data_IF_412839155617
#
_entry.id   IF_412839155617
#
_cell.length_a   1.000
_cell.length_b   1.000
_cell.length_c   1.000
_cell.angle_alpha   90.00
_cell.angle_beta   90.00
_cell.angle_gamma   90.00
#
_symmetry.space_group_name_H-M   'P 1'
#
loop_
_entity.id
_entity.type
_entity.pdbx_description
1 polymer ?
#
# COMPACT_ATOMS: atom_id res chain seq x y z
N UNK A 1 -31.72 -71.15 -7.93
CA UNK A 1 -32.20 -70.23 -7.31
C UNK A 1 -31.82 -70.11 -5.90
N UNK A 2 -31.32 -68.63 -5.83
CA UNK A 2 -31.17 -67.41 -6.81
C UNK A 2 -30.99 -66.02 -6.58
N UNK A 3 -30.62 -65.57 -7.60
CA UNK A 3 -30.58 -64.45 -8.14
C UNK A 3 -29.23 -63.36 -6.88
N UNK A 4 -28.23 -62.72 -7.35
CA UNK A 4 -27.78 -61.57 -7.02
C UNK A 4 -28.58 -60.04 -7.12
N UNK A 5 -29.08 -59.28 -6.86
CA UNK A 5 -28.94 -57.97 -7.25
C UNK A 5 -27.78 -56.75 -6.61
N UNK A 6 -27.51 -55.84 -7.72
CA UNK A 6 -26.40 -54.93 -7.53
C UNK A 6 -27.53 -53.54 -8.03
N UNK A 7 -27.80 -52.68 -7.16
CA UNK A 7 -28.51 -51.20 -7.36
C UNK A 7 -27.70 -50.40 -6.43
N UNK A 8 -27.47 -49.22 -7.01
CA UNK A 8 -27.53 -48.40 -8.34
C UNK A 8 -27.38 -47.25 -8.12
N UNK A 9 -26.01 -46.44 -7.84
CA UNK A 9 -25.52 -45.54 -7.43
C UNK A 9 -26.20 -44.40 -8.88
N UNK A 10 -27.29 -43.68 -7.84
CA UNK A 10 -28.24 -42.86 -8.92
C UNK A 10 -28.19 -41.33 -9.10
N UNK A 11 -27.18 -41.16 -10.20
CA UNK A 11 -26.29 -39.61 -10.53
C UNK A 11 -27.52 -39.23 -10.90
N UNK A 12 -28.28 -38.17 -10.16
CA UNK A 12 -29.33 -37.44 -10.11
C UNK A 12 -29.01 -35.86 -11.03
N UNK A 13 -29.25 -36.08 -12.49
CA UNK A 13 -28.91 -34.71 -13.16
C UNK A 13 -29.84 -33.73 -12.61
N UNK A 14 -29.08 -32.55 -12.31
CA UNK A 14 -29.37 -31.51 -11.98
C UNK A 14 -29.37 -30.36 -13.19
N UNK A 15 -29.79 -29.72 -13.51
CA UNK A 15 -29.88 -28.43 -15.00
C UNK A 15 -29.13 -27.94 -14.86
N UNK A 16 -27.86 -27.31 -15.52
CA UNK A 16 -27.20 -26.39 -15.73
C UNK A 16 -27.81 -25.19 -16.24
N UNK A 17 -28.17 -23.98 -15.50
CA UNK A 17 -28.59 -22.80 -15.98
C UNK A 17 -28.13 -21.80 -15.15
N UNK A 18 -27.29 -20.17 -15.83
CA UNK A 18 -26.79 -20.11 -16.39
C UNK A 18 -26.33 -18.12 -15.03
N UNK A 19 -25.68 -19.23 -13.45
CA UNK A 19 -25.03 -17.51 -13.15
C UNK A 19 -23.97 -18.23 -12.10
N UNK A 20 -23.11 -17.53 -12.39
CA UNK A 20 -21.23 -18.19 -11.88
C UNK A 20 -21.18 -17.75 -10.43
N UNK A 21 -22.13 -17.92 -9.75
CA UNK A 21 -21.43 -18.42 -8.23
C UNK A 21 -20.42 -18.63 -7.72
N UNK A 22 -19.43 -17.90 -7.05
CA UNK A 22 -18.52 -18.57 -6.53
C UNK A 22 -18.19 -19.02 -4.83
N UNK A 23 -17.78 -19.97 -4.60
CA UNK A 23 -17.53 -20.58 -3.07
C UNK A 23 -16.30 -19.46 -2.74
N UNK A 24 -16.03 -18.94 -1.92
CA UNK A 24 -15.11 -18.17 -0.99
C UNK A 24 -13.78 -19.11 -0.43
N UNK A 25 -12.96 -18.42 0.09
CA UNK A 25 -11.92 -18.86 1.16
C UNK A 25 -12.49 -19.11 2.31
N UNK A 26 -14.13 -18.65 2.87
CA UNK A 26 -15.01 -18.98 3.63
C UNK A 26 -15.99 -20.12 3.71
N UNK A 27 -15.91 -20.44 2.53
CA UNK A 27 -16.91 -21.44 2.10
C UNK A 27 -18.28 -20.95 1.78
N UNK A 28 -18.38 -19.40 1.70
CA UNK A 28 -20.05 -18.75 1.39
C UNK A 28 -19.79 -18.71 0.22
N UNK A 29 -21.25 -19.27 -0.83
CA UNK A 29 -21.70 -18.82 -1.89
C UNK A 29 -22.04 -17.46 -2.43
N UNK A 30 -20.99 -16.87 -2.72
CA UNK A 30 -20.87 -15.30 -3.41
C UNK A 30 -21.83 -15.35 -4.83
N UNK A 31 -23.23 -14.68 -5.15
CA UNK A 31 -23.86 -14.58 -6.16
C UNK A 31 -23.52 -13.02 -6.71
N UNK A 32 -23.30 -13.15 -7.93
CA UNK A 32 -23.25 -11.73 -8.52
C UNK A 32 -24.72 -10.86 -8.23
N UNK A 33 -24.05 -9.41 -8.09
CA UNK A 33 -25.73 -8.53 -8.05
C UNK A 33 -25.54 -7.18 -8.81
N UNK A 34 -26.31 -6.80 -9.02
CA UNK A 34 -26.28 -5.37 -9.84
C UNK A 34 -26.59 -4.07 -9.39
N UNK A 35 -26.13 -3.40 -10.34
CA UNK A 35 -26.02 -1.84 -9.46
C UNK A 35 -26.82 -1.22 -8.78
N UNK A 36 -26.77 -0.86 -7.31
CA UNK A 36 -27.70 -0.46 -6.29
C UNK A 36 -28.23 -1.43 -5.89
N UNK A 37 -27.94 -2.91 -5.99
CA UNK A 37 -28.70 -3.72 -5.23
C UNK A 37 -28.62 -3.89 -3.44
N UNK A 38 -29.56 -4.04 -2.93
CA UNK A 38 -29.57 -4.18 -1.96
C UNK A 38 -29.70 -5.53 -0.46
N UNK A 39 -29.28 -6.18 0.33
CA UNK A 39 -29.88 -7.22 0.76
C UNK A 39 -29.95 -7.65 2.28
N UNK A 40 -29.26 -8.17 3.09
CA UNK A 40 -29.11 -8.32 4.40
C UNK A 40 -28.82 -9.68 5.25
N UNK A 41 -27.50 -9.94 5.67
CA UNK A 41 -27.03 -10.88 6.07
C UNK A 41 -26.35 -11.60 4.88
N UNK A 42 -25.84 -12.95 5.38
CA UNK A 42 -24.75 -13.51 4.33
C UNK A 42 -25.32 -13.55 3.02
N UNK A 43 -24.51 -13.54 2.14
CA UNK A 43 -23.07 -13.69 2.05
C UNK A 43 -22.31 -12.32 2.81
N UNK A 44 -22.78 -11.01 2.12
CA UNK A 44 -22.52 -9.81 2.23
C UNK A 44 -22.52 -9.10 3.05
N UNK A 45 -23.32 -9.26 4.40
CA UNK A 45 -23.22 -8.95 5.87
C UNK A 45 -23.65 -9.71 6.96
N UNK A 46 -22.83 -9.54 8.51
CA UNK A 46 -22.65 -10.67 9.01
C UNK A 46 -24.49 -10.68 9.39
N UNK A 47 -24.36 -11.75 10.27
CA UNK A 47 -25.72 -11.85 10.97
C UNK A 47 -25.16 -13.00 12.30
N UNK A 48 -26.46 -12.49 13.36
CA UNK A 48 -26.30 -12.82 14.09
C UNK A 48 -25.36 -12.20 15.59
N UNK A 49 -25.49 -11.21 15.11
CA UNK A 49 -24.73 -9.91 15.59
C UNK A 49 -24.60 -8.61 16.07
N UNK A 50 -24.64 -7.69 16.79
CA UNK A 50 -24.18 -8.47 18.09
C UNK A 50 -24.91 -9.37 18.73
N UNK A 51 -26.46 -9.33 18.65
CA UNK A 51 -27.03 -10.30 19.49
C UNK A 51 -27.41 -10.97 18.58
N UNK A 52 -27.62 -12.35 19.19
CA UNK A 52 -29.05 -13.58 17.86
C UNK A 52 -29.76 -12.92 17.84
N UNK A 53 -30.08 -13.10 16.46
CA UNK A 53 -31.01 -12.08 15.42
C UNK A 53 -31.19 -10.74 14.56
N UNK A 54 -29.90 -10.28 14.91
CA UNK A 54 -29.34 -9.41 14.72
C UNK A 54 -28.78 -8.81 13.08
N UNK A 55 -29.41 -8.87 12.24
CA UNK A 55 -29.16 -8.73 10.50
C UNK A 55 -28.80 -7.93 10.35
N UNK A 56 -27.61 -7.25 9.89
CA UNK A 56 -27.07 -6.27 8.89
C UNK A 56 -27.32 -6.05 7.53
N UNK A 57 -27.35 -4.80 6.66
CA UNK A 57 -27.66 -4.86 5.94
C UNK A 57 -26.82 -4.14 4.86
N UNK A 58 -26.42 -4.73 3.80
CA UNK A 58 -25.33 -4.49 2.84
C UNK A 58 -26.20 -3.58 1.16
N UNK A 59 -24.96 -2.91 1.06
CA UNK A 59 -25.84 -1.99 -0.73
C UNK A 59 -24.48 -2.22 -1.42
N UNK A 60 -24.74 -2.39 -3.12
CA UNK A 60 -23.94 -2.36 -4.04
C UNK A 60 -24.43 -0.58 -4.50
N UNK A 61 -23.21 0.24 -5.04
CA UNK A 61 -23.18 0.85 -5.53
C UNK A 61 -23.17 1.02 -6.63
N UNK A 62 -22.25 2.21 -7.75
CA UNK A 62 -22.46 2.24 -8.79
C UNK A 62 -21.01 1.80 -9.27
N UNK A 63 -19.60 1.95 -9.00
CA UNK A 63 -18.56 1.94 -9.48
C UNK A 63 -18.07 0.44 -8.62
N UNK A 64 -17.60 -0.51 -9.90
CA UNK A 64 -17.56 -1.63 -10.39
C UNK A 64 -15.86 -1.71 -10.62
N UNK A 65 -15.02 -2.94 -9.78
CA UNK A 65 -13.88 -2.87 -10.08
C UNK A 65 -13.61 -3.83 -11.67
N UNK A 66 -12.63 -3.99 -12.30
CA UNK A 66 -11.79 -4.64 -13.19
C UNK A 66 -11.87 -6.74 -12.71
N UNK A 67 -12.01 -6.52 -11.82
CA UNK A 67 -12.68 -7.76 -11.24
C UNK A 67 -13.84 -7.89 -10.75
N UNK A 68 -14.62 -7.17 -11.39
CA UNK A 68 -15.95 -7.64 -11.60
C UNK A 68 -17.05 -7.98 -10.17
N UNK A 69 -16.79 -6.78 -9.32
CA UNK A 69 -17.05 -6.43 -8.05
C UNK A 69 -16.79 -5.15 -7.72
N UNK A 70 -18.37 -4.85 -6.91
CA UNK A 70 -18.42 -3.45 -5.99
C UNK A 70 -17.33 -2.77 -5.28
N UNK A 71 -16.91 -1.85 -6.03
CA UNK A 71 -15.90 -0.68 -5.79
C UNK A 71 -16.80 0.38 -4.58
N UNK A 72 -18.02 0.67 -4.51
CA UNK A 72 -18.71 0.96 -3.82
C UNK A 72 -19.47 0.08 -3.34
N UNK A 73 -19.40 -0.28 -2.19
CA UNK A 73 -20.33 -0.66 -1.58
C UNK A 73 -20.78 -0.09 0.21
N UNK A 74 -22.03 -0.66 1.02
CA UNK A 74 -22.35 0.36 2.30
C UNK A 74 -22.70 -0.77 2.81
N UNK A 75 -22.38 -0.92 4.15
CA UNK A 75 -22.81 -1.79 5.50
C UNK A 75 -23.69 -1.39 6.21
N UNK A 76 -24.62 -1.47 6.54
CA UNK A 76 -25.66 -1.04 7.43
C UNK A 76 -25.59 -1.85 8.99
N UNK A 77 -26.16 -0.94 10.01
CA UNK A 77 -26.45 -1.50 11.08
C UNK A 77 -28.06 -1.64 11.46
N UNK A 78 -27.98 -2.80 12.38
CA UNK A 78 -29.66 -3.24 12.45
C UNK A 78 -30.04 -2.17 12.98
N UNK A 79 -31.53 -2.30 12.60
CA UNK A 79 -32.70 -0.90 12.40
C UNK A 79 -33.22 -0.48 14.30
N UNK A 80 -32.72 -1.15 15.16
CA UNK A 80 -32.90 -1.22 16.29
C UNK A 80 -31.35 -0.49 17.14
N UNK A 81 -30.92 -0.16 16.62
CA UNK A 81 -28.86 0.51 16.80
C UNK A 81 -28.92 1.67 16.16
N UNK A 82 -29.11 3.02 16.96
CA UNK A 82 -28.70 4.20 16.94
C UNK A 82 -27.61 4.74 16.76
N UNK A 83 -27.92 5.72 15.71
CA UNK A 83 -26.75 6.15 15.12
C UNK A 83 -25.80 6.63 16.20
N UNK A 84 -24.31 6.46 16.23
CA UNK A 84 -23.59 7.04 16.95
C UNK A 84 -23.21 8.45 16.85
N UNK A 85 -22.98 8.70 18.78
CA UNK A 85 -23.75 10.42 19.03
C UNK A 85 -22.88 11.41 18.16
N UNK A 86 -23.57 12.33 17.42
CA UNK A 86 -23.07 12.90 16.17
C UNK A 86 -23.34 12.70 14.85
N UNK A 87 -23.44 11.94 14.64
CA UNK A 87 -23.09 11.43 13.18
C UNK A 87 -24.11 10.96 12.16
N UNK A 88 -24.59 11.26 11.31
CA UNK A 88 -25.78 11.23 9.82
C UNK A 88 -25.51 10.17 9.62
N UNK A 89 -26.09 8.71 9.92
CA UNK A 89 -25.94 7.82 9.31
C UNK A 89 -25.61 6.49 9.82
N UNK A 90 -26.15 5.50 10.04
CA UNK A 90 -26.22 4.20 10.17
C UNK A 90 -25.51 3.33 9.09
N UNK A 91 -24.60 3.82 8.76
CA UNK A 91 -23.84 2.68 7.42
C UNK A 91 -22.11 3.32 7.52
N UNK A 92 -21.76 2.52 6.95
CA UNK A 92 -20.17 2.21 7.06
C UNK A 92 -20.05 2.18 5.34
N UNK A 93 -18.62 2.86 5.09
CA UNK A 93 -18.39 2.91 3.80
C UNK A 93 -16.69 2.43 3.23
N UNK A 94 -16.55 1.86 4.64
CA UNK A 94 -15.19 0.91 4.51
C UNK A 94 -15.18 0.12 5.35
N UNK A 95 -14.25 -0.73 4.99
CA UNK A 95 -13.48 -1.92 6.42
C UNK A 95 -13.04 -1.14 7.91
N UNK A 96 -12.14 0.17 7.54
CA UNK A 96 -11.46 0.58 8.46
C UNK A 96 -12.88 1.82 9.48
N UNK A 97 -13.62 1.71 8.50
CA UNK A 97 -15.20 2.61 9.34
C UNK A 97 -15.92 1.86 10.52
N UNK A 98 -16.18 0.03 9.58
CA UNK A 98 -16.38 -0.62 10.70
C UNK A 98 -15.67 -0.83 12.05
N UNK A 99 -13.86 -0.95 11.47
CA UNK A 99 -12.94 -1.92 12.36
C UNK A 99 -13.35 -0.13 13.77
N UNK A 100 -13.11 0.88 13.24
CA UNK A 100 -13.07 1.72 14.00
C UNK A 100 -14.29 2.41 15.29
N UNK A 101 -15.70 1.54 14.49
CA UNK A 101 -17.29 1.31 15.67
C UNK A 101 -17.19 0.14 16.22
N UNK A 102 -16.59 -0.73 15.94
CA UNK A 102 -15.87 -2.01 16.54
C UNK A 102 -14.94 -1.90 18.12
N UNK A 103 -14.19 -1.21 17.43
CA UNK A 103 -12.85 -0.63 18.29
C UNK A 103 -13.79 0.02 19.64
N UNK A 104 -14.75 0.93 19.19
CA UNK A 104 -15.12 1.65 20.34
C UNK A 104 -16.00 1.27 20.89
N UNK A 105 -17.17 0.69 20.23
CA UNK A 105 -18.68 0.25 21.14
C UNK A 105 -18.12 -1.11 21.74
N UNK A 106 -17.36 -1.99 21.21
CA UNK A 106 -17.03 -3.28 21.76
C UNK A 106 -15.27 -3.74 21.44
N UNK A 107 -14.40 -3.01 22.62
CA UNK A 107 -13.47 -2.87 22.34
C UNK A 107 -12.65 -4.68 22.46
N UNK A 108 -13.55 -5.21 23.26
CA UNK A 108 -12.86 -6.74 23.59
C UNK A 108 -13.07 -7.45 22.57
N UNK A 109 -13.69 -7.16 21.11
CA UNK A 109 -13.54 -7.87 19.98
C UNK A 109 -12.52 -8.56 19.12
N UNK A 110 -12.60 -9.78 18.67
CA UNK A 110 -12.12 -10.19 17.46
C UNK A 110 -12.73 -9.79 16.24
N UNK A 111 -11.87 -8.81 15.88
CA UNK A 111 -12.53 -8.21 14.41
C UNK A 111 -12.15 -8.53 13.61
N UNK A 112 -10.99 -9.41 13.70
CA UNK A 112 -10.73 -10.29 12.41
C UNK A 112 -11.80 -11.63 12.06
N UNK A 113 -12.31 -11.86 13.66
CA UNK A 113 -13.66 -13.16 13.42
C UNK A 113 -14.66 -12.69 13.08
N UNK A 114 -15.18 -11.28 13.90
CA UNK A 114 -16.18 -10.68 12.79
C UNK A 114 -16.12 -10.40 11.13
N UNK A 115 -15.02 -9.57 10.64
CA UNK A 115 -14.57 -10.17 9.11
C UNK A 115 -14.44 -11.13 8.77
N UNK A 116 -14.08 -12.45 9.22
CA UNK A 116 -14.62 -13.92 9.17
C UNK A 116 -15.78 -14.31 8.50
N UNK A 117 -17.19 -13.98 9.64
CA UNK A 117 -18.37 -13.92 9.33
C UNK A 117 -18.93 -14.06 7.94
N UNK A 118 -18.56 -13.05 7.00
CA UNK A 118 -19.02 -12.62 5.91
C UNK A 118 -18.05 -11.86 5.19
N UNK A 119 -18.75 -12.44 3.43
CA UNK A 119 -17.66 -11.69 2.68
C UNK A 119 -17.75 -9.87 2.11
N UNK A 120 -16.85 -9.73 2.40
CA UNK A 120 -16.89 -8.19 2.32
C UNK A 120 -16.80 -8.22 0.75
N UNK A 121 -16.25 -9.03 0.03
CA UNK A 121 -16.34 -8.44 -2.03
C UNK A 121 -17.69 -8.40 -1.92
N UNK A 122 -18.80 -7.85 -2.85
CA UNK A 122 -19.98 -7.96 -3.71
C UNK A 122 -19.84 -8.03 -5.02
N UNK A 123 -19.49 -9.49 -5.54
CA UNK A 123 -19.11 -9.68 -6.91
C UNK A 123 -20.58 -9.02 -8.09
N UNK A 124 -20.40 -8.28 -8.70
CA UNK A 124 -21.19 -7.61 -9.99
C UNK A 124 -21.85 -8.42 -11.37
N UNK A 125 -22.65 -8.15 -11.59
CA UNK A 125 -23.28 -9.05 -12.90
C UNK A 125 -22.71 -8.04 -14.17
N UNK A 126 -22.07 -7.28 -14.12
CA UNK A 126 -22.08 -6.32 -15.02
C UNK A 126 -20.44 -6.62 -15.40
N UNK A 127 -19.78 -6.62 -16.72
CA UNK A 127 -18.80 -7.04 -17.22
C UNK A 127 -18.34 -5.47 -17.31
N UNK A 128 -16.96 -5.43 -17.20
CA UNK A 128 -16.28 -3.76 -17.58
C UNK A 128 -16.27 -2.92 -18.14
N UNK A 129 -17.42 -2.33 -18.50
CA UNK A 129 -17.60 -1.35 -20.15
C UNK A 129 -16.76 -0.15 -19.81
N UNK A 130 -15.81 -0.49 -21.34
CA UNK A 130 -14.81 0.48 -21.64
C UNK A 130 -15.56 1.60 -22.05
N UNK A 131 -15.91 2.62 -21.47
CA UNK A 131 -16.39 4.34 -21.52
C UNK A 131 -16.16 5.31 -20.80
N UNK A 132 -16.10 6.28 -20.92
CA UNK A 132 -16.08 7.41 -19.95
C UNK A 132 -14.32 7.84 -20.45
N UNK A 133 -14.11 8.33 -21.51
CA UNK A 133 -13.00 9.37 -21.62
C UNK A 133 -13.52 10.11 -22.93
N UNK A 134 -13.76 11.31 -22.28
CA UNK A 134 -14.36 12.17 -23.43
C UNK A 134 -13.12 13.28 -22.79
N UNK A 135 -12.10 13.60 -23.85
CA UNK A 135 -11.41 14.69 -23.79
C UNK A 135 -10.36 14.99 -24.95
N UNK A 136 -10.48 16.20 -25.39
CA UNK A 136 -10.31 16.60 -26.75
C UNK A 136 -8.86 17.19 -26.82
N UNK A 137 -7.97 17.90 -28.21
CA UNK A 137 -7.28 18.43 -28.72
C UNK A 137 -6.11 17.15 -29.25
N UNK A 138 -6.23 16.64 -30.82
CA UNK A 138 -4.94 16.93 -31.67
C UNK A 138 -3.73 16.86 -31.33
N UNK A 139 -3.54 15.01 -31.76
CA UNK A 139 -2.46 14.67 -32.69
C UNK A 139 -2.01 14.45 -33.79
N UNK A 140 -2.16 15.08 -35.11
CA UNK A 140 -1.77 14.69 -35.87
C UNK A 140 -1.33 13.21 -36.62
N UNK A 141 -2.05 12.44 -37.71
CA UNK A 141 -1.34 11.34 -37.98
C UNK A 141 -0.26 10.88 -38.11
N UNK A 142 0.02 9.27 -37.69
CA UNK A 142 0.50 8.78 -38.83
C UNK A 142 0.05 7.39 -39.14
N UNK A 143 -0.64 7.14 -40.34
CA UNK A 143 -1.59 5.65 -40.58
C UNK A 143 0.02 4.69 -41.35
N UNK A 144 -0.02 3.65 -40.58
CA UNK A 144 0.41 2.33 -41.57
C UNK A 144 -0.80 1.37 -41.23
N UNK A 145 -1.01 0.74 -42.29
CA UNK A 145 -2.25 -0.40 -42.08
C UNK A 145 -1.74 -1.67 -41.83
N UNK A 146 -2.38 -2.49 -41.06
CA UNK A 146 -2.86 -3.47 -41.15
C UNK A 146 -3.72 -4.35 -39.54
N UNK A 147 -5.06 -4.49 -40.03
CA UNK A 147 -6.42 -4.50 -39.50
C UNK A 147 -6.31 -5.88 -38.56
N UNK A 148 -5.86 -6.32 -37.75
CA UNK A 148 -5.96 -8.12 -37.30
C UNK A 148 -7.16 -7.78 -36.00
N UNK A 149 -8.00 -7.76 -35.97
CA UNK A 149 -8.74 -8.36 -34.62
C UNK A 149 -8.68 -9.76 -33.57
N UNK A 150 -7.62 -9.27 -33.01
CA UNK A 150 -7.19 -10.44 -31.76
C UNK A 150 -8.17 -10.90 -31.45
N UNK A 151 -8.75 -11.82 -31.58
CA UNK A 151 -9.15 -13.14 -30.58
C UNK A 151 -8.56 -13.48 -29.43
N UNK A 152 -9.85 -13.69 -28.13
CA UNK A 152 -9.47 -14.34 -27.03
C UNK A 152 -9.11 -16.08 -27.56
N UNK A 153 -8.07 -16.24 -27.53
CA UNK A 153 -7.41 -17.84 -27.75
C UNK A 153 -6.39 -18.74 -26.65
N UNK A 154 -7.04 -19.39 -25.78
CA UNK A 154 -6.03 -20.11 -24.92
C UNK A 154 -5.17 -21.16 -25.58
N UNK A 155 -3.91 -21.10 -26.28
CA UNK A 155 -2.94 -22.24 -25.73
C UNK A 155 -2.12 -21.86 -25.33
N UNK A 156 -1.63 -23.00 -24.76
CA UNK A 156 0.00 -23.88 -24.62
C UNK A 156 1.75 -22.86 -24.30
N UNK A 157 2.05 -22.77 -23.48
CA UNK A 157 3.34 -22.55 -23.02
C UNK A 157 4.52 -22.65 -24.15
N UNK A 158 5.40 -22.38 -24.11
CA UNK A 158 6.73 -22.30 -23.15
C UNK A 158 6.82 -20.41 -22.93
N UNK A 159 7.04 -20.46 -21.17
CA UNK A 159 7.76 -19.50 -20.65
C UNK A 159 7.34 -17.86 -21.37
N UNK A 160 6.92 -17.83 -21.31
CA UNK A 160 6.18 -16.29 -21.72
C UNK A 160 7.20 -15.72 -20.97
N UNK A 161 8.06 -14.44 -21.37
CA UNK A 161 8.95 -13.82 -20.77
C UNK A 161 8.63 -13.48 -19.88
N UNK A 162 9.52 -12.88 -18.84
CA UNK A 162 8.69 -12.59 -17.71
C UNK A 162 9.24 -10.83 -17.49
N UNK A 163 8.15 -10.24 -18.07
CA UNK A 163 8.83 -8.39 -18.53
C UNK A 163 8.05 -7.79 -17.20
N UNK A 164 8.52 -7.01 -16.85
CA UNK A 164 8.10 -5.73 -15.92
C UNK A 164 7.20 -4.95 -16.98
N UNK A 165 6.26 -4.71 -15.84
CA UNK A 165 4.78 -3.76 -16.79
C UNK A 165 5.21 -2.18 -16.70
N UNK A 166 6.25 -1.98 -16.21
CA UNK A 166 6.32 -0.54 -16.43
C UNK A 166 7.94 -0.63 -17.04
N UNK A 167 8.38 -1.57 -18.38
CA UNK A 167 9.96 -1.54 -18.94
C UNK A 167 11.00 -1.62 -18.58
N UNK A 168 11.08 -2.15 -16.88
CA UNK A 168 12.23 -2.29 -16.16
C UNK A 168 12.80 -3.52 -16.46
N UNK A 169 13.96 -3.30 -17.37
CA UNK A 169 14.60 -4.78 -17.36
C UNK A 169 15.77 -5.75 -16.11
N UNK A 170 15.68 -4.81 -15.03
CA UNK A 170 16.18 -4.99 -13.41
C UNK A 170 15.24 -5.22 -12.71
N UNK A 171 13.74 -5.35 -12.66
CA UNK A 171 13.13 -4.96 -12.02
C UNK A 171 12.88 -6.48 -10.85
N UNK A 172 13.04 -6.59 -9.61
CA UNK A 172 12.97 -7.61 -8.95
C UNK A 172 12.02 -8.24 -8.69
N UNK A 173 10.66 -8.42 -9.47
CA UNK A 173 9.57 -9.06 -10.12
C UNK A 173 10.08 -10.55 -11.16
N UNK A 174 11.22 -10.16 -11.91
CA UNK A 174 11.75 -10.75 -12.50
C UNK A 174 12.86 -11.81 -12.45
N UNK A 175 13.54 -12.11 -10.82
CA UNK A 175 14.19 -12.86 -10.21
C UNK A 175 13.74 -13.92 -10.40
N UNK A 176 13.71 -14.80 -9.99
CA UNK A 176 13.05 -16.36 -10.08
C UNK A 176 13.11 -16.15 -8.11
N UNK A 177 13.36 -16.20 -7.51
CA UNK A 177 14.00 -16.22 -5.94
C UNK A 177 13.66 -15.14 -5.37
N UNK A 178 11.84 -15.06 -4.72
CA UNK A 178 11.47 -14.24 -3.83
C UNK A 178 10.58 -15.21 -3.27
N UNK A 179 10.83 -15.83 -1.99
CA UNK A 179 10.63 -16.63 -1.01
C UNK A 179 9.00 -16.51 -0.82
N UNK A 180 8.52 -15.21 -1.04
CA UNK A 180 7.47 -14.90 -0.34
C UNK A 180 6.18 -14.11 -1.70
N UNK A 181 5.13 -14.68 -1.64
CA UNK A 181 4.12 -14.45 -2.65
C UNK A 181 4.15 -12.50 -2.32
N UNK A 182 4.04 -11.79 -3.63
CA UNK A 182 3.60 -10.46 -3.59
C UNK A 182 1.93 -10.99 -3.51
N UNK A 183 1.61 -9.54 -2.30
CA UNK A 183 0.11 -9.45 -2.06
C UNK A 183 -0.58 -8.74 -3.13
N UNK A 184 -1.63 -9.18 -3.71
CA UNK A 184 -2.22 -9.06 -4.87
C UNK A 184 -2.94 -7.63 -4.49
N UNK A 185 -2.25 -6.57 -5.06
CA UNK A 185 -2.69 -5.65 -4.72
C UNK A 185 -3.60 -4.94 -6.36
N UNK A 186 -5.23 -5.03 -6.63
CA UNK A 186 -6.05 -4.48 -7.36
C UNK A 186 -5.93 -3.44 -7.47
N UNK A 187 -5.65 -2.31 -6.70
CA UNK A 187 -5.61 -0.84 -6.29
C UNK A 187 -4.55 -0.30 -7.54
N UNK A 188 -3.10 -0.80 -7.57
CA UNK A 188 -2.48 -0.29 -8.12
C UNK A 188 -1.83 -1.31 -9.49
N UNK A 189 -1.98 -3.21 -9.35
CA UNK A 189 -1.11 -3.71 -9.92
C UNK A 189 -1.89 -4.20 -11.20
N UNK A 190 -3.42 -3.46 -11.52
CA UNK A 190 -4.42 -3.61 -11.98
C UNK A 190 -4.19 -2.66 -13.58
N UNK A 191 -3.31 -1.70 -13.84
CA UNK A 191 -3.05 -0.76 -13.94
C UNK A 191 -2.07 -0.96 -15.07
N UNK A 192 -2.60 -0.20 -16.52
CA UNK A 192 -1.32 -0.82 -17.58
C UNK A 192 -0.04 -0.17 -17.41
N UNK A 193 1.17 -0.43 -17.44
CA UNK A 193 2.46 -0.16 -17.00
C UNK A 193 2.91 -0.03 -15.81
N UNK A 194 1.79 0.23 -14.75
CA UNK A 194 2.54 -0.37 -13.21
C UNK A 194 2.76 -1.26 -12.78
N UNK A 195 3.79 -1.40 -12.13
CA UNK A 195 4.69 -2.72 -11.53
C UNK A 195 4.81 -2.18 -9.65
N UNK A 196 4.62 -2.84 -9.17
CA UNK A 196 5.03 -2.75 -7.62
C UNK A 196 6.30 -2.36 -7.19
N UNK A 197 7.35 -2.63 -7.95
CA UNK A 197 8.48 -3.33 -7.32
C UNK A 197 9.39 -1.72 -8.41
N UNK A 198 8.76 -1.27 -9.33
CA UNK A 198 8.89 -0.19 -9.91
C UNK A 198 8.53 1.14 -9.69
N UNK A 199 6.99 1.24 -9.54
CA UNK A 199 6.18 2.44 -10.14
C UNK A 199 5.99 3.10 -8.50
N UNK A 200 5.80 4.20 -8.49
CA UNK A 200 5.48 5.04 -7.41
C UNK A 200 4.04 4.95 -7.28
N UNK A 201 3.72 4.49 -6.14
CA UNK A 201 1.72 4.46 -5.75
C UNK A 201 0.74 5.50 -5.66
N UNK A 202 1.65 6.73 -5.47
CA UNK A 202 1.35 8.14 -5.59
C UNK A 202 1.24 8.86 -7.35
N UNK A 203 2.15 8.46 -7.85
CA UNK A 203 1.89 9.22 -8.95
C UNK A 203 2.15 8.25 -10.50
N UNK A 204 1.94 6.84 -10.05
CA UNK A 204 2.82 5.70 -10.98
C UNK A 204 3.84 5.53 -12.30
N UNK A 205 4.67 6.79 -11.85
CA UNK A 205 6.03 6.76 -12.69
C UNK A 205 7.08 5.86 -11.77
N UNK A 206 7.89 5.31 -12.91
CA UNK A 206 8.93 4.97 -12.02
C UNK A 206 9.92 5.60 -11.27
N UNK A 207 10.32 4.49 -10.35
CA UNK A 207 11.45 5.07 -9.24
C UNK A 207 12.81 5.13 -9.97
N UNK A 208 14.24 5.71 -9.56
CA UNK A 208 15.47 5.36 -10.33
C UNK A 208 15.97 4.47 -9.20
N UNK A 209 16.74 3.53 -9.31
CA UNK A 209 17.67 3.16 -8.77
C UNK A 209 18.98 3.83 -8.35
N UNK A 210 19.21 5.04 -8.75
CA UNK A 210 20.08 5.77 -8.51
C UNK A 210 20.65 6.59 -6.91
N UNK A 211 21.82 6.23 -6.64
CA UNK A 211 22.71 6.23 -5.61
C UNK A 211 21.83 5.30 -4.01
N UNK A 212 21.69 4.12 -4.72
CA UNK A 212 21.61 2.81 -3.75
C UNK A 212 19.91 3.63 -3.35
N UNK A 213 19.12 3.76 -4.68
CA UNK A 213 17.70 4.46 -4.46
C UNK A 213 17.03 5.43 -3.44
N UNK A 214 18.14 5.99 -3.00
CA UNK A 214 17.52 7.45 -1.52
C UNK A 214 16.08 7.74 -1.80
N UNK A 215 15.63 7.95 -3.18
CA UNK A 215 14.65 9.01 -3.52
C UNK A 215 13.57 8.36 -3.22
N UNK A 216 13.70 7.12 -2.68
CA UNK A 216 12.13 5.81 -2.57
C UNK A 216 11.85 5.43 -1.41
N UNK A 217 10.91 5.22 -1.09
CA UNK A 217 10.40 4.54 0.35
C UNK A 217 9.52 2.98 -0.07
N UNK A 218 9.96 2.28 0.50
CA UNK A 218 9.44 1.06 0.41
C UNK A 218 8.57 0.29 1.56
N UNK A 219 7.27 -0.27 0.98
CA UNK A 219 6.69 -0.75 2.50
C UNK A 219 6.49 -2.06 2.95
N UNK A 220 7.68 -2.12 3.75
CA UNK A 220 8.12 -3.72 4.25
C UNK A 220 6.99 -4.41 5.06
N UNK A 221 6.16 -3.71 6.02
CA UNK A 221 5.03 -4.22 6.31
C UNK A 221 4.38 -5.63 5.62
N UNK A 222 4.13 -6.53 6.81
CA UNK A 222 3.75 -7.68 6.44
C UNK A 222 2.36 -7.92 6.80
N UNK A 223 1.43 -8.38 5.56
CA UNK A 223 -0.15 -8.58 5.87
C UNK A 223 -0.56 -9.89 5.33
N UNK A 224 -0.83 -10.70 6.44
CA UNK A 224 -1.36 -11.75 6.03
C UNK A 224 -0.66 -12.86 5.48
N UNK A 225 0.19 -12.78 5.90
CA UNK A 225 1.71 -13.40 5.67
C UNK A 225 2.57 -13.05 4.44
N UNK A 226 1.98 -11.85 3.85
CA UNK A 226 2.57 -11.42 2.41
C UNK A 226 3.17 -9.73 2.88
N UNK A 227 4.42 -9.53 2.11
CA UNK A 227 4.69 -7.99 2.10
C UNK A 227 4.34 -7.18 1.39
N UNK A 228 3.91 -6.54 1.37
CA UNK A 228 2.97 -4.80 1.46
C UNK A 228 3.46 -4.37 -0.15
N UNK A 229 4.84 -4.33 0.43
CA UNK A 229 6.18 -3.88 -0.73
C UNK A 229 6.01 -2.58 -2.01
N UNK A 230 4.39 -1.68 -1.60
CA UNK A 230 4.28 -0.52 -2.39
C UNK A 230 5.49 0.39 -2.21
N UNK A 231 5.80 0.94 -3.36
CA UNK A 231 6.71 2.22 -3.19
C UNK A 231 6.55 3.46 -3.63
N UNK A 232 6.98 4.07 -2.92
CA UNK A 232 6.74 5.84 -3.55
C UNK A 232 7.61 6.98 -3.63
N UNK A 233 7.61 7.56 -4.20
CA UNK A 233 9.24 8.45 -3.91
C UNK A 233 8.77 9.21 -2.62
N UNK A 234 9.92 9.54 -2.07
CA UNK A 234 9.80 10.51 -1.57
C UNK A 234 9.38 12.09 -1.25
N UNK A 235 9.33 12.58 -2.54
CA UNK A 235 8.73 13.71 -2.57
C UNK A 235 7.32 13.86 -2.68
N UNK A 236 6.83 12.91 -3.25
CA UNK A 236 5.05 12.35 -3.76
C UNK A 236 5.19 12.34 -2.21
N UNK A 237 5.52 11.58 -1.83
CA UNK A 237 4.74 11.07 -0.17
C UNK A 237 4.80 12.11 0.76
N UNK A 238 5.85 13.30 0.54
CA UNK A 238 5.89 14.55 1.36
C UNK A 238 4.99 15.37 1.08
N UNK A 239 5.13 15.83 -0.55
CA UNK A 239 3.84 16.61 -1.18
C UNK A 239 2.15 16.07 -0.90
N UNK A 240 1.79 14.92 -0.52
CA UNK A 240 0.81 13.93 -0.33
C UNK A 240 0.50 14.34 1.28
N UNK A 241 1.49 14.59 2.38
CA UNK A 241 1.20 14.43 3.45
C UNK A 241 1.22 12.96 4.45
N UNK A 242 1.87 11.95 3.68
CA UNK A 242 2.12 11.04 3.99
C UNK A 242 3.91 10.13 4.32
N UNK A 243 4.47 11.75 4.13
CA UNK A 243 5.70 11.37 5.24
C UNK A 243 6.25 12.89 5.70
N UNK A 244 7.39 12.48 6.50
CA UNK A 244 7.59 13.06 7.23
C UNK A 244 7.08 13.78 8.41
N UNK A 245 6.95 14.62 9.32
CA UNK A 245 5.79 15.23 10.68
C UNK A 245 4.83 15.95 9.75
N UNK A 246 3.33 15.46 10.09
CA UNK A 246 2.07 15.74 9.77
C UNK A 246 0.93 15.11 10.84
N UNK A 247 1.08 16.94 11.27
CA UNK A 247 -0.10 16.69 12.44
C UNK A 247 -1.69 16.41 11.90
N UNK A 248 -2.78 17.02 12.88
CA UNK A 248 -4.00 16.54 13.27
C UNK A 248 -4.47 14.94 13.00
N UNK A 249 -5.10 14.10 12.40
CA UNK A 249 -6.16 12.97 12.42
C UNK A 249 -4.73 12.52 11.40
N UNK A 250 -3.50 12.31 10.75
CA UNK A 250 -2.74 11.75 10.04
C UNK A 250 -1.44 11.48 11.62
N UNK A 251 -1.15 12.21 12.36
CA UNK A 251 0.09 12.41 13.13
C UNK A 251 0.80 11.50 12.85
N UNK A 252 1.69 12.00 11.99
CA UNK A 252 3.25 11.29 11.98
C UNK A 252 3.82 12.34 12.58
N UNK A 253 5.42 11.90 13.47
CA UNK A 253 6.42 12.27 13.34
C UNK A 253 8.06 11.50 12.82
N UNK A 254 8.51 12.17 11.96
CA UNK A 254 9.15 11.43 11.08
C UNK A 254 8.92 10.00 10.73
N UNK A 255 8.01 10.15 9.88
CA UNK A 255 7.28 8.72 9.63
C UNK A 255 7.32 8.54 8.39
N UNK A 256 6.58 7.61 7.49
CA UNK A 256 6.17 7.04 5.99
C UNK A 256 4.50 6.34 6.32
N UNK A 257 3.51 6.90 5.68
CA UNK A 257 2.36 6.32 6.03
C UNK A 257 2.04 5.52 4.90
N UNK A 258 1.93 3.95 4.48
CA UNK A 258 1.73 3.66 3.07
C UNK A 258 0.22 3.77 3.09
N UNK A 259 0.27 4.39 1.27
CA UNK A 259 -1.37 4.15 1.14
C UNK A 259 -2.01 3.18 0.54
N UNK A 260 -1.50 2.17 0.70
CA UNK A 260 -2.04 0.45 0.61
C UNK A 260 -2.60 0.25 1.86
N UNK A 261 -2.33 -0.05 2.71
CA UNK A 261 -2.20 -0.76 3.73
C UNK A 261 -2.29 0.33 5.22
N UNK A 262 -1.75 1.69 5.42
CA UNK A 262 -2.49 2.46 6.24
C UNK A 262 -1.02 2.31 7.39
N UNK A 263 0.16 1.43 7.30
CA UNK A 263 1.25 1.12 7.82
C UNK A 263 2.14 1.93 8.06
N UNK A 264 2.95 2.40 9.34
CA UNK A 264 4.01 3.38 9.34
C UNK A 264 5.02 2.65 9.11
N UNK A 265 6.20 3.54 8.54
CA UNK A 265 7.81 3.37 9.12
C UNK A 265 8.40 4.60 9.42
N UNK A 266 9.39 4.13 10.08
CA UNK A 266 10.36 5.17 10.76
C UNK A 266 11.30 5.64 9.53
N UNK A 267 11.18 7.19 9.35
CA UNK A 267 12.05 7.76 7.76
C UNK A 267 13.26 8.44 8.77
N UNK A 268 13.73 7.94 10.30
CA UNK A 268 14.20 8.64 10.49
C UNK A 268 15.73 7.43 9.81
N UNK A 269 16.35 6.66 9.98
CA UNK A 269 16.66 5.21 9.44
C UNK A 269 16.78 6.03 7.98
N UNK A 270 16.04 5.99 7.32
CA UNK A 270 16.27 6.43 5.61
C UNK A 270 16.51 8.09 5.47
N UNK A 271 16.49 9.19 6.25
CA UNK A 271 17.08 10.02 6.08
C UNK A 271 19.14 9.79 6.95
N UNK A 272 19.56 9.00 7.61
CA UNK A 272 20.58 8.67 7.56
C UNK A 272 21.31 7.83 6.28
N UNK A 273 20.34 7.32 6.02
CA UNK A 273 20.96 6.92 4.41
C UNK A 273 20.92 7.73 3.65
N UNK A 274 20.12 8.38 3.50
CA UNK A 274 20.59 10.04 2.74
C UNK A 274 21.66 10.42 2.88
N UNK A 275 21.83 10.43 4.25
CA UNK A 275 23.29 11.58 4.61
C UNK A 275 24.47 10.53 4.17
N UNK A 276 24.19 9.63 4.25
CA UNK A 276 25.51 8.07 3.69
C UNK A 276 25.81 8.38 2.08
N UNK A 277 24.81 8.26 1.60
CA UNK A 277 24.50 8.24 0.17
C UNK A 277 25.44 9.40 -0.23
N UNK A 278 25.40 10.70 0.55
CA UNK A 278 26.04 12.22 0.30
C UNK A 278 27.94 11.92 -0.11
N UNK A 279 28.15 10.76 0.61
CA UNK A 279 29.46 10.46 0.51
C UNK A 279 30.14 9.77 -0.72
N UNK A 280 29.06 9.14 -1.75
CA UNK A 280 29.77 8.71 -2.80
C UNK A 280 29.20 9.40 -3.83
N UNK A 281 28.99 10.81 -3.97
CA UNK A 281 27.96 11.79 -5.10
C UNK A 281 29.02 12.82 -5.30
N UNK A 282 29.74 12.81 -6.64
CA UNK A 282 30.58 13.80 -6.76
C UNK A 282 30.06 15.40 -7.13
N UNK A 283 28.61 14.86 -7.55
CA UNK A 283 27.60 16.51 -8.03
C UNK A 283 27.12 16.56 -7.11
N UNK A 284 27.88 18.18 -6.62
CA UNK A 284 27.15 19.29 -5.49
C UNK A 284 25.76 19.84 -5.55
N UNK A 285 25.17 19.33 -6.62
CA UNK A 285 24.06 20.25 -6.96
C UNK A 285 22.84 19.05 -6.56
N UNK A 286 23.29 17.55 -6.35
CA UNK A 286 22.58 16.52 -6.22
C UNK A 286 22.46 15.88 -5.00
N UNK A 287 23.78 15.92 -4.34
CA UNK A 287 23.86 16.27 -2.70
C UNK A 287 22.93 17.47 -2.26
N UNK A 288 23.09 18.53 -2.28
CA UNK A 288 22.02 19.41 -2.18
C UNK A 288 20.57 19.13 -2.02
N UNK A 289 20.22 18.23 -3.54
CA UNK A 289 18.71 17.33 -3.63
C UNK A 289 18.63 16.62 -2.50
N UNK A 290 19.26 15.58 -2.20
CA UNK A 290 19.48 14.25 -1.31
C UNK A 290 19.13 14.92 0.16
N UNK A 291 20.00 16.11 0.85
CA UNK A 291 19.86 17.20 1.92
C UNK A 291 18.60 17.62 2.31
N UNK A 292 18.21 18.38 1.00
CA UNK A 292 16.94 18.97 1.11
C UNK A 292 15.85 17.98 1.60
N UNK A 293 15.74 16.54 0.53
CA UNK A 293 14.60 15.53 1.22
C UNK A 293 14.82 15.06 2.48
N UNK A 294 16.41 15.02 3.08
CA UNK A 294 16.40 14.24 4.35
C UNK A 294 16.08 15.46 5.65
N UNK A 295 16.19 16.76 5.19
CA UNK A 295 15.82 17.86 5.78
C UNK A 295 14.02 18.33 6.01
N UNK A 296 13.32 17.72 4.63
CA UNK A 296 11.99 17.89 4.69
C UNK A 296 11.26 16.58 5.41
N UNK A 297 11.75 15.67 5.54
CA UNK A 297 11.74 14.00 6.37
C UNK A 297 11.72 14.43 8.17
N UNK A 298 12.64 15.14 8.25
CA UNK A 298 13.12 15.55 9.86
C UNK A 298 12.18 16.81 10.38
N UNK A 299 11.79 17.95 9.72
CA UNK A 299 11.65 19.06 10.30
C UNK A 299 10.52 19.08 10.67
N UNK A 300 10.44 19.50 12.08
CA UNK A 300 9.28 19.87 13.04
C UNK A 300 9.57 18.14 13.77
N UNK A 301 10.20 16.85 13.76
CA UNK A 301 10.00 16.03 14.43
C UNK A 301 10.71 15.92 15.82
N UNK A 302 9.62 15.29 16.71
CA UNK A 302 9.88 15.20 17.97
C UNK A 302 11.31 14.45 18.61
N UNK A 303 11.43 13.12 17.64
CA UNK A 303 12.81 12.40 18.22
C UNK A 303 13.78 13.48 18.22
N UNK A 304 14.55 12.36 19.58
CA UNK A 304 15.99 13.51 19.86
C UNK A 304 16.62 12.93 18.52
N UNK A 305 16.90 11.65 18.29
CA UNK A 305 17.74 11.00 16.82
C UNK A 305 17.43 11.80 15.57
N UNK A 306 16.23 12.42 15.31
CA UNK A 306 15.71 12.83 14.04
C UNK A 306 16.11 14.66 14.36
N UNK A 307 16.10 14.72 15.54
CA UNK A 307 16.73 16.13 16.02
C UNK A 307 18.21 16.40 15.26
N UNK A 308 18.91 15.48 16.21
CA UNK A 308 20.46 15.43 15.84
C UNK A 308 20.67 14.79 14.56
N UNK A 309 20.10 14.42 13.92
CA UNK A 309 20.33 14.26 12.48
C UNK A 309 20.03 15.45 11.40
N UNK A 310 18.95 16.11 11.79
CA UNK A 310 18.49 17.03 11.05
C UNK A 310 19.47 18.44 11.25
N UNK A 311 20.23 19.02 12.41
CA UNK A 311 20.96 19.81 12.33
C UNK A 311 22.47 19.05 12.07
N UNK A 312 22.94 17.97 11.92
CA UNK A 312 23.67 17.49 11.23
C UNK A 312 23.71 17.44 9.70
N UNK A 313 22.64 17.53 8.68
CA UNK A 313 22.47 17.58 7.21
C UNK A 313 22.38 19.43 7.08
N UNK A 314 21.81 19.91 8.12
CA UNK A 314 21.68 21.86 7.93
C UNK A 314 23.23 22.32 8.07
N UNK A 315 24.02 21.61 9.21
CA UNK A 315 25.09 21.51 8.83
C UNK A 315 25.84 21.81 8.04
N UNK A 316 26.00 20.67 6.93
CA UNK A 316 26.51 20.11 6.08
C UNK A 316 25.87 20.79 4.97
N UNK A 317 25.00 20.78 4.83
CA UNK A 317 24.45 22.12 3.94
C UNK A 317 24.94 23.05 3.70
N UNK A 318 25.30 24.07 5.37
CA UNK A 318 25.84 25.42 5.45
C UNK A 318 27.11 25.22 4.76
N UNK A 319 27.91 24.13 5.26
CA UNK A 319 29.37 24.03 4.50
C UNK A 319 29.74 23.91 3.35
N UNK A 320 28.45 23.12 2.02
CA UNK A 320 28.64 23.30 0.79
C UNK A 320 28.18 24.77 0.51
N UNK A 321 27.57 25.61 0.77
CA UNK A 321 26.67 26.31 0.29
C UNK A 321 28.03 27.93 0.54
N UNK A 322 29.09 27.22 1.97
CA UNK A 322 30.32 28.36 1.65
C UNK A 322 30.84 27.79 0.58
N UNK A 323 31.13 26.94 0.00
CA UNK A 323 32.00 26.61 -0.81
C UNK A 323 33.05 25.67 -0.15
N UNK A 324 32.79 24.87 0.71
CA UNK A 324 33.72 23.80 1.50
C UNK A 324 33.84 22.89 0.64
N UNK A 325 35.12 22.03 0.49
CA UNK A 325 34.74 20.60 -0.44
C UNK A 325 34.07 19.71 0.06
N UNK A 326 33.65 18.90 -1.01
CA UNK A 326 32.70 17.84 -0.24
C UNK A 326 33.31 16.91 0.50
N UNK A 327 34.89 16.62 0.00
CA UNK A 327 35.31 15.36 0.69
C UNK A 327 35.29 16.06 2.37
N UNK A 328 35.57 17.17 2.59
CA UNK A 328 35.59 18.25 3.75
C UNK A 328 34.57 18.22 4.47
N UNK A 329 33.68 18.30 4.43
CA UNK A 329 32.10 18.68 4.53
C UNK A 329 32.09 17.25 5.32
N UNK A 330 31.73 16.06 4.73
CA UNK A 330 31.41 15.05 5.72
C UNK A 330 32.22 14.44 6.92
N UNK A 331 33.45 15.13 6.95
CA UNK A 331 34.43 14.35 8.52
C UNK A 331 33.98 15.12 9.50
N UNK A 332 33.78 13.79 10.10
CA UNK A 332 33.40 14.31 11.42
C UNK A 332 34.35 15.51 12.50
N UNK A 333 33.80 16.32 12.77
CA UNK A 333 34.61 17.55 13.96
C UNK A 333 34.94 16.66 15.16
N UNK A 334 36.45 16.29 14.61
CA UNK A 334 36.81 15.89 16.30
C UNK A 334 36.87 17.33 17.30
N UNK A 335 35.62 16.44 18.44
CA UNK A 335 36.10 17.50 19.60
C UNK A 335 37.38 17.34 20.52
N UNK A 336 38.00 18.48 19.58
CA UNK A 336 39.55 19.41 20.37
C UNK A 336 39.03 19.81 21.76
N UNK A 337 39.00 19.19 22.76
CA UNK A 337 38.78 19.43 23.93
C UNK A 337 40.13 20.51 24.29
N UNK A 338 39.78 21.57 24.42
CA UNK A 338 40.68 22.52 24.36
C UNK A 338 40.97 23.41 26.02
N UNK A 339 41.74 22.18 26.42
CA UNK A 339 42.07 22.20 27.93
C UNK A 339 43.49 22.69 27.69
N UNK A 340 43.88 24.04 27.70
CA UNK A 340 45.12 24.34 27.39
C UNK A 340 46.35 23.80 28.01
N UNK A 341 47.48 24.16 28.30
CA UNK A 341 48.78 23.61 28.92
C UNK A 341 48.34 24.31 30.48
N UNK A 342 48.43 23.39 30.87
CA UNK A 342 49.70 23.79 32.44
C UNK A 342 50.64 22.53 32.66
N UNK A 343 51.58 23.09 32.43
CA UNK A 343 52.71 21.94 32.93
C UNK A 343 53.64 22.24 34.16
N UNK A 344 54.12 20.87 34.61
CA UNK A 344 54.76 20.99 35.79
C UNK A 344 54.10 21.21 37.22
N UNK A 345 53.97 20.06 38.03
CA UNK A 345 55.01 20.25 39.44
C UNK A 345 54.86 18.74 39.76
N UNK A 346 55.97 18.24 39.42
CA UNK A 346 55.83 16.81 40.40
C UNK A 346 55.35 16.69 42.12
N UNK A 347 54.42 15.78 42.09
CA UNK A 347 55.32 14.80 43.48
C UNK A 347 54.44 13.61 43.84
N UNK A 348 55.24 12.37 44.18
CA UNK A 348 54.27 11.33 44.48
C UNK A 348 53.85 11.47 46.27
N UNK A 349 52.59 10.80 46.27
CA UNK A 349 52.54 9.35 47.43
C UNK A 349 51.57 9.26 47.61
N UNK A 350 51.76 7.68 48.19
CA UNK A 350 50.76 6.79 48.49
C UNK A 350 49.28 7.37 49.66
N UNK A 351 48.07 6.58 49.20
CA UNK A 351 47.77 6.47 50.31
C UNK A 351 46.57 5.21 49.73
#
# INVERSE_FOLDING_TARGET
MSSKEEVGESRAHVVYNGSASRINEIGLQLYPVSEYDSGGGLPYAPVDWPNTGDKWEWRAGKRITSSGAFKDRYLYLPKHFKAPKGGKKNVFRSKISVKKYLQYEYPDMDINQFFASFSWMIPSKQSPSSKDIDFDSDMKERSTSSGTKLQYLLSDSPIRAITCKAGNKICSSLTVENPFPAMLCDICCSEPGFCRDCCCILCCKTISSDYDGYSYIRCEAIIEGYICGHVSHLDCALRAYMAGTVGGNINLDAQYLCRYCDSRLDLVPHALKLLNTCTSVASRADIEKILNVGICILRGSQKRSGKELLHRIESIKAKLMKGVCIQDTFKKESCVDSTGNFSALSSSCLC
#
